data_IF_737518396610
#
_entry.id   IF_737518396610
#
_cell.length_a   1.000
_cell.length_b   1.000
_cell.length_c   1.000
_cell.angle_alpha   90.00
_cell.angle_beta   90.00
_cell.angle_gamma   90.00
#
_symmetry.space_group_name_H-M   'P 1'
#
loop_
_entity.id
_entity.type
_entity.pdbx_description
1 polymer ?
#
# COMPACT_ATOMS: atom_id res chain seq x y z
N UNK A 1 -3.48 10.55 -11.17
CA UNK A 1 -2.51 9.52 -11.26
C UNK A 1 -2.07 8.71 -10.25
N UNK A 2 -1.08 8.91 -9.26
CA UNK A 2 -0.60 7.56 -8.37
C UNK A 2 -1.64 6.84 -7.60
N UNK A 3 -2.90 8.14 -6.75
CA UNK A 3 -4.02 7.90 -6.60
C UNK A 3 -5.02 6.17 -6.97
N UNK A 4 -5.28 7.00 -8.84
CA UNK A 4 -5.87 5.55 -9.37
C UNK A 4 -5.14 4.74 -9.19
N UNK A 5 -4.24 4.94 -9.65
CA UNK A 5 -3.27 3.13 -9.97
C UNK A 5 -3.42 2.66 -9.14
N UNK A 6 -3.45 3.52 -8.13
CA UNK A 6 -2.94 2.29 -6.36
C UNK A 6 -4.45 1.69 -6.44
N UNK A 7 -5.33 2.32 -6.57
CA UNK A 7 -6.68 1.77 -6.74
C UNK A 7 -7.35 0.60 -7.70
N UNK A 8 -6.79 1.39 -9.07
CA UNK A 8 -6.96 0.18 -9.79
C UNK A 8 -6.08 -1.51 -9.25
N UNK A 9 -4.92 -1.17 -9.47
CA UNK A 9 -3.97 -1.86 -8.79
C UNK A 9 -4.38 -2.76 -7.69
N UNK A 10 -4.88 -2.11 -6.45
CA UNK A 10 -5.66 -2.65 -5.14
C UNK A 10 -6.94 -3.56 -5.86
N UNK A 11 -7.34 -3.23 -6.77
CA UNK A 11 -8.89 -3.74 -7.42
C UNK A 11 -8.35 -4.92 -8.26
N UNK A 12 -7.79 -4.53 -8.78
CA UNK A 12 -6.63 -6.12 -9.87
C UNK A 12 -6.10 -7.08 -8.98
N UNK A 13 -5.87 -7.00 -8.29
CA UNK A 13 -5.14 -7.83 -7.44
C UNK A 13 -6.19 -8.59 -6.17
N UNK A 14 -7.23 -7.79 -5.61
CA UNK A 14 -7.77 -8.12 -4.34
C UNK A 14 -9.31 -8.59 -5.05
N UNK A 15 -9.82 -7.76 -5.87
CA UNK A 15 -10.95 -8.19 -6.51
C UNK A 15 -12.14 -6.59 -6.16
N UNK A 16 -13.16 -6.22 -6.69
CA UNK A 16 -13.83 -4.97 -6.56
C UNK A 16 -14.43 -4.72 -5.61
N UNK A 17 -15.35 -6.13 -5.10
CA UNK A 17 -15.95 -6.04 -3.16
C UNK A 17 -14.80 -5.56 -2.41
N UNK A 18 -13.59 -6.00 -2.58
CA UNK A 18 -12.31 -6.35 -1.29
C UNK A 18 -12.18 -4.73 -1.39
N UNK A 19 -11.73 -4.02 -2.76
CA UNK A 19 -11.52 -2.54 -3.11
C UNK A 19 -12.66 -1.68 -2.19
N UNK A 20 -13.55 -2.37 -3.13
CA UNK A 20 -15.15 -0.71 -2.45
C UNK A 20 -15.29 -0.84 -0.64
N UNK A 21 -15.10 -2.13 0.12
CA UNK A 21 -14.99 -2.57 1.55
C UNK A 21 -13.76 -1.38 1.79
N UNK A 22 -12.31 -1.08 1.33
CA UNK A 22 -12.08 -0.42 1.75
C UNK A 22 -11.49 0.86 1.39
N UNK A 23 -12.25 1.52 0.79
CA UNK A 23 -12.31 2.61 -0.35
C UNK A 23 -12.33 3.56 0.65
N UNK A 24 -12.91 3.58 1.83
CA UNK A 24 -12.34 5.47 3.09
C UNK A 24 -10.56 5.18 3.14
N UNK A 25 -9.75 4.11 3.36
CA UNK A 25 -8.31 4.01 3.77
C UNK A 25 -8.14 4.11 2.09
N UNK A 26 -8.14 3.51 0.98
CA UNK A 26 -7.42 3.94 -0.47
C UNK A 26 -8.33 5.50 -0.60
N UNK A 27 -8.79 6.22 -0.08
CA UNK A 27 -9.10 7.50 -0.09
C UNK A 27 -7.96 8.69 0.63
N UNK A 28 -7.54 7.63 1.91
CA UNK A 28 -6.80 8.28 3.32
C UNK A 28 -5.33 8.44 2.08
N UNK A 29 -5.08 7.05 1.61
CA UNK A 29 -3.99 6.60 0.58
C UNK A 29 -3.30 7.88 -0.63
N UNK A 30 -4.97 8.24 -1.32
CA UNK A 30 -4.75 8.90 -2.23
C UNK A 30 -4.30 10.97 -1.62
N UNK A 31 -5.42 10.97 -0.40
CA UNK A 31 -4.98 12.21 0.20
C UNK A 31 -3.23 12.21 0.85
N UNK A 32 -2.74 11.20 0.98
CA UNK A 32 -1.10 11.20 1.58
C UNK A 32 -0.51 11.47 0.19
N UNK A 33 -0.63 11.21 -0.85
CA UNK A 33 0.14 11.37 -2.24
C UNK A 33 0.61 12.59 -2.49
N UNK A 34 1.23 13.35 -2.51
CA UNK A 34 1.68 14.39 -2.82
C UNK A 34 1.97 14.04 -4.32
N UNK A 35 2.26 15.45 -5.41
CA UNK A 35 2.98 15.38 -6.30
C UNK A 35 4.20 14.92 -6.27
N UNK A 36 4.53 13.71 -6.87
CA UNK A 36 5.86 13.31 -6.65
C UNK A 36 6.78 14.14 -7.83
N UNK A 37 8.00 14.35 -7.34
CA UNK A 37 9.28 14.97 -7.16
C UNK A 37 10.37 14.17 -7.34
N UNK A 38 11.26 14.39 -8.47
CA UNK A 38 12.75 13.19 -9.00
C UNK A 38 13.47 13.51 -7.49
N UNK A 39 13.57 12.04 -7.16
CA UNK A 39 13.67 12.14 -5.60
C UNK A 39 12.58 11.59 -4.05
N UNK A 40 11.92 11.70 -4.36
CA UNK A 40 10.93 11.53 -3.41
C UNK A 40 10.65 9.99 -3.49
N UNK A 41 10.37 9.14 -1.80
CA UNK A 41 10.65 8.28 -1.69
C UNK A 41 9.26 8.28 -0.56
N UNK A 42 8.63 7.39 -0.61
CA UNK A 42 6.93 6.50 -0.46
C UNK A 42 7.77 5.27 0.19
N UNK A 43 7.45 5.17 1.46
CA UNK A 43 7.40 4.11 1.99
C UNK A 43 6.66 3.74 3.12
N UNK A 44 6.01 2.35 3.23
CA UNK A 44 5.19 1.78 3.39
C UNK A 44 5.08 0.58 4.50
N UNK A 45 5.14 0.72 6.09
CA UNK A 45 5.43 0.02 6.64
C UNK A 45 4.41 -0.58 7.51
N UNK A 46 4.31 -1.80 7.70
CA UNK A 46 3.17 -2.86 8.59
C UNK A 46 3.92 -2.85 10.17
N UNK A 47 2.91 -2.12 11.19
CA UNK A 47 3.91 -2.32 12.65
C UNK A 47 3.29 -3.72 13.11
N UNK A 48 3.64 -4.11 14.73
CA UNK A 48 3.58 -5.09 14.67
C UNK A 48 2.32 -6.03 15.22
N UNK A 49 1.22 -5.10 15.56
CA UNK A 49 -0.23 -4.75 15.84
C UNK A 49 -1.16 -4.98 14.66
N UNK A 50 -0.23 -5.32 12.94
CA UNK A 50 -1.24 -5.12 11.99
C UNK A 50 -1.40 -3.42 11.71
N UNK A 51 -1.05 -2.52 11.92
CA UNK A 51 -1.22 -1.39 11.77
C UNK A 51 -0.37 -0.84 10.70
N UNK A 52 -1.04 0.12 9.89
CA UNK A 52 0.17 0.49 8.78
C UNK A 52 0.72 2.05 8.56
N UNK A 53 1.80 2.37 8.14
CA UNK A 53 2.50 3.69 8.53
C UNK A 53 2.74 3.73 6.73
N UNK A 54 2.00 4.94 6.16
CA UNK A 54 3.16 5.75 5.11
C UNK A 54 3.49 6.48 5.80
N UNK A 55 5.02 6.80 5.14
CA UNK A 55 5.69 7.91 5.35
C UNK A 55 6.15 8.61 3.53
N UNK A 56 6.40 9.43 3.88
CA UNK A 56 7.06 10.35 2.77
C UNK A 56 8.84 10.95 3.37
N UNK A 57 9.59 10.67 2.36
CA UNK A 57 10.80 11.52 2.75
C UNK A 57 11.15 11.11 4.05
N UNK A 58 10.67 9.59 5.03
CA UNK A 58 10.58 9.81 6.38
C UNK A 58 9.89 9.92 6.96
N UNK A 59 8.92 10.95 6.56
CA UNK A 59 7.82 12.17 7.59
C UNK A 59 6.79 11.13 7.72
N UNK A 60 5.75 10.87 8.40
CA UNK A 60 4.48 10.40 8.62
C UNK A 60 3.65 11.00 7.71
N UNK A 61 2.98 10.57 6.73
CA UNK A 61 1.97 11.22 6.01
C UNK A 61 0.68 10.43 6.29
N UNK A 62 0.46 9.21 6.30
CA UNK A 62 -0.61 8.52 6.72
C UNK A 62 -0.64 7.61 7.67
N UNK A 63 -1.58 7.27 9.08
CA UNK A 63 -1.53 5.86 9.70
C UNK A 63 -2.93 5.46 9.09
N UNK A 64 -2.87 3.84 9.18
CA UNK A 64 -4.27 3.09 9.22
C UNK A 64 -4.59 1.59 10.19
N UNK A 65 -5.22 2.10 11.10
CA UNK A 65 -5.06 0.93 12.18
C UNK A 65 -5.85 -0.28 11.55
N UNK A 66 -6.36 -0.17 10.67
CA UNK A 66 -6.87 -1.31 9.85
C UNK A 66 -5.72 -2.39 9.78
N UNK A 67 -5.77 -3.67 10.37
CA UNK A 67 -4.87 -4.98 10.00
C UNK A 67 -4.65 -5.16 8.65
N UNK A 68 -6.35 -5.56 7.99
CA UNK A 68 -6.59 -6.24 7.21
C UNK A 68 -6.05 -5.43 6.31
N UNK A 69 -6.84 -4.00 6.29
CA UNK A 69 -6.13 -2.83 4.94
C UNK A 69 -4.67 -3.44 4.57
N UNK A 70 -4.01 -2.89 5.67
CA UNK A 70 -2.25 -2.81 5.58
C UNK A 70 -1.80 -3.96 5.10
N UNK A 71 -2.22 -5.14 5.69
CA UNK A 71 -1.57 -6.39 4.82
C UNK A 71 -2.20 -6.46 3.41
N UNK A 72 -3.03 -6.21 3.16
CA UNK A 72 -3.83 -6.29 1.25
C UNK A 72 -3.04 -5.04 0.80
N UNK A 73 -3.11 -3.89 1.08
CA UNK A 73 -2.10 -2.84 0.50
C UNK A 73 -0.68 -3.27 0.57
N UNK A 74 0.25 -3.69 1.51
CA UNK A 74 1.16 -4.39 1.54
C UNK A 74 1.75 -5.48 0.14
N UNK A 75 0.65 -6.48 0.21
CA UNK A 75 0.36 -7.35 -1.01
C UNK A 75 0.70 -6.82 -2.18
N UNK A 76 -0.10 -5.39 -2.57
CA UNK A 76 -0.02 -4.85 -4.05
C UNK A 76 1.32 -4.63 -4.75
N UNK A 77 2.58 -4.64 -3.70
CA UNK A 77 4.08 -4.85 -4.11
C UNK A 77 4.32 -5.84 -4.19
N UNK A 78 3.71 -7.01 -4.14
CA UNK A 78 4.21 -8.57 -3.99
C UNK A 78 4.24 -8.69 -5.98
N UNK A 79 5.67 -8.93 -6.90
CA UNK A 79 5.39 -9.26 -7.89
C UNK A 79 4.95 -10.50 -8.22
N UNK A 80 5.04 -11.18 -7.82
CA UNK A 80 4.78 -13.36 -7.91
C UNK A 80 4.69 -13.82 -6.32
N UNK A 81 4.28 -15.10 -6.30
CA UNK A 81 4.58 -15.83 -4.87
C UNK A 81 4.99 -16.99 -5.31
N UNK A 82 6.33 -17.62 -4.79
CA UNK A 82 6.95 -19.01 -5.35
C UNK A 82 5.81 -20.10 -5.18
N UNK A 83 6.24 -21.31 -5.78
CA UNK A 83 5.37 -22.60 -4.95
C UNK A 83 5.21 -22.60 -3.45
N UNK A 84 6.26 -22.20 -2.86
CA UNK A 84 6.05 -22.17 -1.42
C UNK A 84 5.31 -20.81 -0.83
N UNK A 85 4.15 -20.01 -1.72
CA UNK A 85 3.68 -18.75 -1.05
C UNK A 85 4.92 -17.85 -0.93
N UNK A 86 5.86 -18.07 -0.87
CA UNK A 86 6.98 -16.82 -0.30
C UNK A 86 6.99 -15.82 -1.63
N UNK A 87 6.71 -14.44 -1.11
CA UNK A 87 6.30 -13.39 -2.07
C UNK A 87 8.09 -12.76 -2.20
N UNK A 88 8.14 -12.56 -4.04
CA UNK A 88 8.77 -11.65 -4.12
C UNK A 88 8.00 -10.31 -4.41
N UNK A 89 8.99 -9.36 -4.13
CA UNK A 89 8.74 -8.46 -3.70
C UNK A 89 9.15 -7.36 -4.64
N UNK A 90 8.50 -6.26 -5.35
CA UNK A 90 8.78 -5.18 -6.16
C UNK A 90 9.99 -4.30 -5.93
N UNK A 91 10.35 -4.52 -4.44
CA UNK A 91 11.39 -3.70 -3.78
C UNK A 91 12.69 -4.76 -3.34
N UNK A 92 13.66 -4.02 -2.53
CA UNK A 92 14.91 -5.05 -2.20
C UNK A 92 14.67 -4.89 -0.88
N UNK A 93 14.58 -3.47 -0.28
CA UNK A 93 14.47 -3.14 1.15
C UNK A 93 13.59 -2.36 1.89
N UNK A 94 13.29 -2.36 3.05
CA UNK A 94 12.65 -1.20 3.86
C UNK A 94 14.07 -0.68 4.56
#
# INVERSE_FOLDING_TARGET
ELAEATREIFAERHGGDVAQRFAAELTQVGHAYRTVEPGDRYTFCVGPHGNGVLLHNGDVSAQFPSAGFSERFMQIWVLSEDAQRRPRWAFTQC
#
